data_IF_680049305448
#
_entry.id   IF_680049305448
#
_cell.length_a   1.000
_cell.length_b   1.000
_cell.length_c   1.000
_cell.angle_alpha   90.00
_cell.angle_beta   90.00
_cell.angle_gamma   90.00
#
_symmetry.space_group_name_H-M   'P 1'
#
loop_
_entity.id
_entity.type
_entity.pdbx_description
1 polymer ?
#
# COMPACT_ATOMS: atom_id res chain seq x y z
N UNK A 1 -3.32 29.43 28.76
CA UNK A 1 -3.32 30.36 27.81
C UNK A 1 -4.59 30.46 27.37
N UNK A 2 -5.41 31.05 26.91
CA UNK A 2 -6.95 31.32 26.00
C UNK A 2 -6.43 32.27 24.83
N UNK A 3 -7.50 31.29 24.02
CA UNK A 3 -7.75 32.08 22.70
C UNK A 3 -7.21 31.44 21.19
N UNK A 4 -8.07 31.18 20.48
CA UNK A 4 -9.31 31.76 19.92
C UNK A 4 -9.67 30.59 18.35
N UNK A 5 -11.07 30.21 18.65
CA UNK A 5 -11.64 29.28 17.32
C UNK A 5 -12.10 30.84 16.60
N UNK A 6 -11.84 30.72 14.92
CA UNK A 6 -12.37 31.40 14.19
C UNK A 6 -12.72 30.54 13.33
N UNK A 7 -14.21 30.94 12.78
CA UNK A 7 -14.94 30.07 11.83
C UNK A 7 -15.27 30.92 9.95
N UNK A 8 -15.47 29.95 9.21
CA UNK A 8 -16.38 30.36 8.19
C UNK A 8 -15.82 30.85 6.45
N UNK A 9 -15.58 30.49 5.72
CA UNK A 9 -16.38 31.07 4.75
C UNK A 9 -16.71 30.10 3.31
N UNK A 10 -18.50 30.23 3.54
CA UNK A 10 -18.89 29.60 1.97
C UNK A 10 -18.70 30.24 0.68
N UNK A 11 -18.77 30.04 0.38
CA UNK A 11 -19.08 30.02 -1.74
C UNK A 11 -19.45 29.17 -2.13
N UNK A 12 -20.86 29.05 -2.79
CA UNK A 12 -21.73 28.63 -3.35
C UNK A 12 -21.21 28.98 -4.81
N UNK A 13 -21.59 28.43 -6.28
CA UNK A 13 -21.89 28.77 -7.01
C UNK A 13 -22.88 28.38 -8.10
N UNK A 14 -23.89 27.83 -8.23
CA UNK A 14 -25.11 27.51 -8.96
C UNK A 14 -24.68 27.82 -10.49
N UNK A 15 -24.54 26.94 -11.61
CA UNK A 15 -24.65 27.06 -12.91
C UNK A 15 -25.95 26.53 -13.93
N UNK A 16 -26.95 27.50 -13.93
CA UNK A 16 -28.15 27.22 -14.94
C UNK A 16 -28.06 28.24 -15.85
N UNK A 17 -28.60 27.40 -17.31
CA UNK A 17 -28.06 27.90 -18.40
C UNK A 17 -29.33 27.34 -19.57
N UNK A 18 -30.68 27.36 -19.54
CA UNK A 18 -31.43 26.95 -20.37
C UNK A 18 -31.69 28.04 -22.02
N UNK A 19 -31.67 27.41 -23.16
CA UNK A 19 -31.97 28.53 -24.03
C UNK A 19 -33.04 27.57 -24.90
N UNK A 20 -34.10 27.86 -25.01
CA UNK A 20 -35.46 28.43 -25.95
C UNK A 20 -35.58 29.07 -26.78
N UNK A 21 -35.64 28.49 -28.42
CA UNK A 21 -36.82 30.07 -29.10
C UNK A 21 -36.23 30.08 -30.55
N UNK A 22 -36.73 29.35 -31.03
CA UNK A 22 -37.76 30.05 -32.13
C UNK A 22 -37.99 28.97 -33.33
N UNK A 23 -39.25 28.81 -33.79
CA UNK A 23 -39.84 28.90 -34.95
C UNK A 23 -39.98 29.44 -35.83
N UNK A 24 -39.07 29.48 -37.29
CA UNK A 24 -39.52 29.43 -38.50
C UNK A 24 -40.42 28.88 -39.52
N UNK A 25 -41.22 29.76 -40.06
CA UNK A 25 -41.84 28.69 -41.15
C UNK A 25 -41.31 29.24 -42.43
N UNK A 26 -40.55 28.67 -43.22
CA UNK A 26 -39.88 28.77 -44.84
C UNK A 26 -40.68 27.50 -45.61
N UNK A 27 -40.80 28.28 -47.23
CA UNK A 27 -41.56 28.06 -48.14
C UNK A 27 -40.73 26.72 -48.35
N UNK A 28 -41.16 25.69 -49.28
CA UNK A 28 -41.18 24.87 -49.61
C UNK A 28 -40.06 24.73 -50.55
N UNK A 29 -38.90 24.62 -50.98
CA UNK A 29 -37.81 24.33 -52.06
C UNK A 29 -37.40 23.24 -52.37
N UNK A 30 -37.60 22.20 -53.32
CA UNK A 30 -37.12 21.19 -53.44
C UNK A 30 -35.85 21.19 -53.47
N UNK A 31 -35.95 20.20 -52.51
CA UNK A 31 -34.65 19.14 -52.22
C UNK A 31 -34.46 18.53 -52.79
N UNK A 32 -33.03 18.13 -53.21
CA UNK A 32 -32.51 17.03 -53.85
C UNK A 32 -31.76 16.47 -52.94
N UNK A 33 -32.46 14.73 -53.13
CA UNK A 33 -31.64 13.46 -52.75
C UNK A 33 -30.71 13.45 -51.72
N UNK A 34 -30.83 13.34 -50.28
CA UNK A 34 -29.43 12.88 -49.88
C UNK A 34 -28.58 11.94 -49.90
N UNK A 35 -27.48 12.32 -50.54
CA UNK A 35 -26.58 11.10 -50.47
C UNK A 35 -26.50 10.34 -49.20
N UNK A 36 -26.14 9.01 -49.22
CA UNK A 36 -25.71 8.04 -48.37
C UNK A 36 -24.67 8.85 -47.16
N UNK A 37 -25.27 9.16 -46.36
CA UNK A 37 -24.09 9.78 -44.98
C UNK A 37 -23.31 8.17 -44.81
N UNK A 38 -22.48 8.55 -45.07
CA UNK A 38 -20.74 7.68 -44.37
C UNK A 38 -20.96 7.22 -43.03
N UNK A 39 -21.39 6.37 -42.30
CA UNK A 39 -21.44 5.94 -41.23
C UNK A 39 -20.13 5.83 -40.75
N UNK A 40 -19.82 6.82 -40.46
CA UNK A 40 -18.53 7.10 -38.89
C UNK A 40 -18.64 5.80 -38.20
N UNK A 41 -17.63 4.53 -38.59
CA UNK A 41 -17.18 3.46 -37.95
C UNK A 41 -16.63 4.16 -36.37
N UNK A 42 -17.36 3.83 -35.39
CA UNK A 42 -16.81 4.22 -34.10
C UNK A 42 -15.05 3.57 -33.84
N UNK A 43 -14.31 4.90 -34.01
CA UNK A 43 -13.08 4.49 -33.59
C UNK A 43 -12.83 4.11 -32.30
N UNK A 44 -12.25 2.97 -31.95
CA UNK A 44 -11.91 2.43 -30.96
C UNK A 44 -11.10 2.88 -29.81
N UNK A 45 -12.52 3.32 -29.18
CA UNK A 45 -11.49 4.39 -27.67
C UNK A 45 -10.24 3.20 -26.96
N UNK A 46 -9.39 4.61 -26.71
CA UNK A 46 -7.38 3.91 -26.26
C UNK A 46 -8.36 2.82 -25.07
N UNK A 47 -7.95 1.85 -25.17
CA UNK A 47 -7.69 0.95 -23.90
C UNK A 47 -7.14 1.55 -22.67
N UNK A 48 -6.99 2.63 -21.82
CA UNK A 48 -6.27 2.89 -20.56
C UNK A 48 -5.74 0.97 -20.09
N UNK A 49 -4.27 1.09 -20.80
CA UNK A 49 -3.82 -0.07 -19.73
C UNK A 49 -3.62 -0.09 -18.49
N UNK A 50 -4.09 -1.24 -17.65
CA UNK A 50 -4.11 -1.35 -15.85
C UNK A 50 -2.58 -1.18 -15.69
N UNK A 51 -2.40 0.01 -14.77
CA UNK A 51 -1.16 0.21 -13.93
C UNK A 51 -0.20 -0.78 -13.46
N UNK A 52 -0.74 -2.04 -12.84
CA UNK A 52 -0.68 -2.38 -12.30
C UNK A 52 -0.15 -3.61 -13.15
N UNK A 53 0.03 -3.84 -14.34
CA UNK A 53 0.86 -4.98 -15.70
C UNK A 53 2.15 -4.41 -15.50
N UNK A 54 2.47 -3.06 -15.31
CA UNK A 54 3.95 -2.36 -15.22
C UNK A 54 4.82 -2.95 -13.94
N UNK A 55 3.81 -3.28 -12.69
CA UNK A 55 4.42 -4.05 -11.70
C UNK A 55 5.59 -4.85 -12.03
N UNK A 56 7.07 -5.12 -11.32
CA UNK A 56 7.84 -6.01 -11.23
C UNK A 56 8.47 -6.04 -9.98
N UNK A 57 8.20 -5.49 -9.24
CA UNK A 57 8.91 -5.79 -7.56
C UNK A 57 7.68 -5.02 -6.87
N UNK A 58 7.73 -5.49 -5.20
CA UNK A 58 7.18 -5.29 -4.07
C UNK A 58 7.92 -4.69 -3.28
N UNK A 59 8.36 -3.46 -2.62
CA UNK A 59 9.41 -3.02 -1.71
C UNK A 59 8.93 -2.87 -0.57
N UNK A 60 9.11 -3.19 0.29
CA UNK A 60 8.67 -3.10 1.87
C UNK A 60 9.19 -1.71 2.63
N UNK A 61 8.60 -0.98 2.33
CA UNK A 61 9.45 0.09 2.84
C UNK A 61 8.70 0.56 5.00
N UNK A 62 9.33 1.90 5.69
CA UNK A 62 8.89 1.46 6.97
C UNK A 62 7.35 2.18 7.25
N UNK A 63 6.96 2.67 5.89
CA UNK A 63 5.62 3.67 6.51
C UNK A 63 4.39 3.00 5.26
N UNK A 64 4.85 2.22 4.08
CA UNK A 64 4.20 1.84 3.16
C UNK A 64 4.82 0.38 2.30
N UNK A 65 3.92 0.28 1.41
CA UNK A 65 4.53 -0.98 0.21
C UNK A 65 4.37 -0.62 -0.68
N UNK A 66 5.58 -0.37 -1.47
CA UNK A 66 5.92 0.10 -2.65
C UNK A 66 5.48 -0.93 -3.68
N UNK A 67 4.54 -0.43 -4.95
CA UNK A 67 4.66 -1.10 -6.27
C UNK A 67 5.46 -0.68 -6.85
N UNK A 68 6.63 -1.14 -7.45
CA UNK A 68 7.48 -1.01 -8.42
C UNK A 68 7.48 -0.91 -9.81
N UNK A 69 7.65 -0.22 -10.63
CA UNK A 69 7.76 -0.72 -12.40
C UNK A 69 9.52 -0.95 -12.31
N UNK A 70 10.05 -1.63 -13.91
CA UNK A 70 11.15 -1.87 -13.76
C UNK A 70 12.35 -1.21 -13.96
N UNK A 71 11.82 0.57 -14.48
CA UNK A 71 12.49 1.10 -14.66
C UNK A 71 12.83 2.33 -12.66
N UNK A 72 12.40 1.30 -11.83
CA UNK A 72 12.05 1.69 -10.28
C UNK A 72 11.37 2.89 -10.26
N UNK A 73 9.92 3.03 -10.73
CA UNK A 73 9.38 4.04 -10.21
C UNK A 73 8.63 3.37 -9.56
N UNK A 74 7.50 4.54 -8.80
CA UNK A 74 6.52 3.65 -8.35
C UNK A 74 5.24 4.04 -9.21
N UNK A 75 4.87 2.89 -9.05
CA UNK A 75 3.17 2.48 -9.86
C UNK A 75 1.89 2.67 -8.45
N UNK A 76 2.40 2.13 -7.58
CA UNK A 76 1.32 2.31 -6.58
C UNK A 76 1.60 2.36 -4.92
N UNK A 77 1.21 2.74 -4.04
CA UNK A 77 1.52 2.18 -2.81
C UNK A 77 0.57 1.97 -1.92
N UNK A 78 0.50 1.04 -1.07
CA UNK A 78 0.00 0.59 -0.29
C UNK A 78 0.05 1.04 1.40
N UNK A 79 -1.13 1.84 1.70
CA UNK A 79 -0.71 2.08 2.93
C UNK A 79 -0.56 1.33 4.43
N UNK A 80 0.25 1.63 5.49
CA UNK A 80 0.11 0.54 6.20
C UNK A 80 -1.04 0.80 7.18
N UNK A 81 -1.71 2.10 7.49
CA UNK A 81 -2.32 2.81 8.33
C UNK A 81 -3.50 2.15 7.36
N UNK A 82 -3.67 2.38 5.85
CA UNK A 82 -4.79 2.07 5.10
C UNK A 82 -5.83 1.11 5.31
N UNK A 83 -7.14 0.67 4.69
CA UNK A 83 -7.63 -0.23 4.61
C UNK A 83 -7.08 -1.61 4.58
N UNK A 84 -7.41 -2.73 4.93
CA UNK A 84 -7.06 -4.22 4.72
C UNK A 84 -7.86 -4.39 3.09
N UNK A 85 -9.08 -4.26 2.84
CA UNK A 85 -9.34 -4.58 1.74
C UNK A 85 -8.72 -3.98 0.79
N UNK A 86 -8.57 -2.87 0.71
CA UNK A 86 -7.61 -1.88 -0.83
C UNK A 86 -6.58 -2.64 -0.75
N UNK A 87 -5.71 -3.15 0.24
CA UNK A 87 -4.19 -3.35 -0.14
C UNK A 87 -4.78 -5.22 -0.45
N UNK A 88 -5.80 -5.60 -0.34
CA UNK A 88 -6.08 -7.40 -0.36
C UNK A 88 -6.66 -7.15 -2.01
N UNK A 89 -7.47 -6.36 -2.34
CA UNK A 89 -7.81 -6.12 -3.98
C UNK A 89 -6.99 -5.84 -4.52
N UNK A 90 -5.84 -4.76 -4.24
CA UNK A 90 -4.44 -4.28 -5.34
C UNK A 90 -3.64 -5.85 -5.38
N UNK A 91 -3.77 -6.52 -4.71
CA UNK A 91 -2.30 -7.85 -4.24
C UNK A 91 -2.92 -9.15 -5.44
N UNK A 92 -4.64 -8.45 -4.98
CA UNK A 92 -5.46 -9.41 -5.58
C UNK A 92 -5.24 -9.88 -7.32
N UNK A 93 -5.53 -7.94 -7.64
CA UNK A 93 -5.71 -7.36 -9.14
C UNK A 93 -4.11 -7.83 -9.26
N UNK A 94 -2.58 -7.48 -9.15
CA UNK A 94 -1.54 -7.81 -9.21
C UNK A 94 -0.97 -9.14 -9.30
N UNK A 95 -1.52 -10.64 -8.59
CA UNK A 95 -1.18 -11.68 -8.67
C UNK A 95 -2.36 -12.29 -9.53
N UNK A 96 -3.20 -12.14 -9.54
CA UNK A 96 -4.54 -12.79 -10.66
C UNK A 96 -5.58 -13.78 -9.82
N UNK A 97 -5.31 -13.45 -8.38
CA UNK A 97 -5.54 -14.95 -7.34
C UNK A 97 -6.29 -14.32 -6.64
N UNK A 98 -6.82 -14.58 -5.65
CA UNK A 98 -7.51 -14.51 -4.27
C UNK A 98 -6.33 -15.11 -3.39
N UNK A 99 -6.12 -14.56 -2.05
CA UNK A 99 -5.32 -14.99 -1.69
C UNK A 99 -5.71 -16.42 -0.68
N UNK A 100 -5.03 -16.98 -0.34
CA UNK A 100 -5.72 -17.74 1.21
C UNK A 100 -5.53 -16.98 2.50
N UNK A 101 -6.60 -17.34 3.10
CA UNK A 101 -7.05 -16.19 4.40
C UNK A 101 -6.77 -17.55 5.23
N UNK A 102 -6.11 -17.23 6.45
CA UNK A 102 -5.91 -18.08 7.46
C UNK A 102 -6.08 -17.07 8.80
N UNK A 103 -7.34 -16.83 9.57
CA UNK A 103 -7.88 -16.26 10.78
C UNK A 103 -7.18 -16.80 11.94
N UNK A 104 -6.77 -15.59 12.89
CA UNK A 104 -6.04 -16.11 14.04
C UNK A 104 -6.40 -15.03 15.40
N UNK A 105 -6.68 -15.87 16.11
CA UNK A 105 -7.32 -15.25 17.58
C UNK A 105 -6.24 -13.87 17.96
N UNK A 106 -6.98 -13.31 18.90
CA UNK A 106 -5.62 -11.99 19.72
C UNK A 106 -5.24 -13.20 20.47
N UNK A 107 -3.95 -12.34 20.84
CA UNK A 107 -2.86 -13.18 22.10
C UNK A 107 -2.40 -11.68 22.82
N UNK A 108 -1.27 -12.06 23.96
CA UNK A 108 -1.30 -10.99 24.74
C UNK A 108 -0.16 -10.14 24.07
N UNK A 109 -0.02 -10.05 22.56
CA UNK A 109 0.93 -9.45 21.50
C UNK A 109 0.64 -9.09 20.71
N UNK A 110 -0.48 -9.79 20.32
CA UNK A 110 -0.92 -9.00 18.91
C UNK A 110 -3.02 -8.63 18.93
N UNK A 111 -3.10 -8.17 18.23
CA UNK A 111 -4.73 -8.47 17.91
C UNK A 111 -5.31 -9.74 17.36
N UNK A 112 -6.44 -10.10 17.22
CA UNK A 112 -7.46 -11.01 16.59
C UNK A 112 -6.69 -10.20 14.93
N UNK A 113 -7.20 -10.96 13.86
CA UNK A 113 -6.64 -10.60 12.91
C UNK A 113 -6.55 -11.65 10.92
N UNK A 114 -6.28 -11.63 10.36
CA UNK A 114 -6.24 -12.87 9.04
C UNK A 114 -4.69 -12.36 8.29
N UNK A 115 -4.27 -13.28 8.31
CA UNK A 115 -3.30 -13.56 7.27
C UNK A 115 -4.18 -13.77 6.05
N UNK A 116 -3.83 -12.98 4.78
CA UNK A 116 -4.22 -13.26 3.78
C UNK A 116 -2.43 -13.33 2.41
N UNK A 117 -2.10 -14.45 2.21
CA UNK A 117 -1.10 -15.43 1.68
C UNK A 117 -1.39 -15.52 0.35
N UNK A 118 -0.45 -14.81 -0.84
CA UNK A 118 -0.39 -15.00 -2.30
C UNK A 118 0.96 -16.04 -2.50
N UNK A 119 1.27 -17.45 -2.04
CA UNK A 119 2.87 -17.74 -2.12
C UNK A 119 3.92 -17.09 -0.89
N UNK A 120 4.44 -16.85 -1.83
CA UNK A 120 5.48 -15.99 -0.41
C UNK A 120 5.27 -14.63 -0.29
N UNK A 121 4.23 -14.13 -0.01
CA UNK A 121 3.93 -12.45 0.04
C UNK A 121 2.31 -12.77 0.74
N UNK A 122 2.35 -12.49 2.23
CA UNK A 122 1.38 -12.02 3.30
C UNK A 122 1.56 -10.67 3.77
N UNK A 123 -0.08 -10.53 3.40
CA UNK A 123 -0.82 -9.35 4.22
C UNK A 123 -1.20 -9.85 5.84
N UNK A 124 -0.80 -9.09 6.81
CA UNK A 124 -1.35 -9.37 8.05
C UNK A 124 -2.50 -8.18 8.48
N UNK A 125 -3.85 -8.79 8.30
CA UNK A 125 -4.81 -7.55 8.19
C UNK A 125 -4.74 -7.73 10.02
N UNK A 126 -4.48 -6.59 11.01
CA UNK A 126 -4.80 -6.75 12.27
C UNK A 126 -5.50 -5.50 12.57
N UNK A 127 -6.76 -6.45 13.44
CA UNK A 127 -8.17 -6.43 13.65
C UNK A 127 -8.02 -5.79 15.29
N UNK A 128 -8.06 -4.06 15.35
CA UNK A 128 -7.77 -3.39 16.75
C UNK A 128 -9.00 -3.06 17.51
N UNK A 129 -9.02 -3.12 18.73
CA UNK A 129 -10.14 -2.77 18.91
C UNK A 129 -9.93 -0.87 18.80
N UNK A 130 -10.82 0.17 17.96
CA UNK A 130 -10.28 1.53 17.59
C UNK A 130 -11.01 2.43 18.73
N UNK A 131 -11.71 1.83 19.39
CA UNK A 131 -11.76 2.79 21.07
C UNK A 131 -10.47 2.83 21.86
N UNK A 132 -9.96 1.51 21.83
CA UNK A 132 -8.97 1.65 22.70
C UNK A 132 -8.14 2.05 21.86
N UNK A 133 -7.47 2.03 20.94
CA UNK A 133 -6.35 2.67 19.67
C UNK A 133 -6.47 4.34 20.13
N UNK A 134 -7.58 5.03 20.19
CA UNK A 134 -8.23 6.09 20.23
C UNK A 134 -7.68 6.37 21.67
N UNK A 135 -8.42 5.83 22.43
CA UNK A 135 -7.93 6.03 23.65
C UNK A 135 -6.52 6.54 24.32
N UNK A 136 -5.44 5.13 23.82
CA UNK A 136 -4.39 5.51 24.07
C UNK A 136 -3.18 6.25 23.12
N UNK A 137 -3.86 7.09 22.32
CA UNK A 137 -3.55 7.77 21.29
C UNK A 137 -2.91 7.23 20.56
N UNK A 138 -3.05 6.15 19.98
CA UNK A 138 -2.68 5.54 18.72
C UNK A 138 -2.69 5.38 17.36
N UNK A 139 -4.11 6.14 17.63
CA UNK A 139 -4.77 6.08 15.73
C UNK A 139 -3.29 6.94 15.41
N UNK A 140 -3.57 6.16 14.03
CA UNK A 140 -2.54 6.73 12.74
C UNK A 140 -0.78 6.08 13.55
N UNK A 141 -1.07 5.87 14.56
CA UNK A 141 0.59 5.04 14.92
C UNK A 141 0.80 3.90 14.15
N UNK A 142 2.20 3.65 13.55
CA UNK A 142 2.73 2.69 12.75
C UNK A 142 3.26 1.60 13.79
N UNK A 143 3.11 1.72 15.21
CA UNK A 143 3.26 1.04 16.18
C UNK A 143 1.88 0.45 16.13
N UNK A 144 0.60 0.33 15.76
CA UNK A 144 -0.16 -0.69 15.86
C UNK A 144 -0.63 -0.09 14.68
N UNK A 145 -0.53 -0.69 13.09
CA UNK A 145 -0.57 -0.55 11.75
C UNK A 145 -1.90 -1.30 11.87
N UNK A 146 -2.89 -1.28 10.24
CA UNK A 146 -3.92 -1.92 10.39
C UNK A 146 -3.27 -3.08 9.37
N UNK A 147 -2.00 -3.08 9.17
CA UNK A 147 -1.85 -4.25 7.96
C UNK A 147 -0.16 -4.43 8.08
N UNK A 148 0.69 -5.51 8.07
CA UNK A 148 1.80 -5.49 8.02
C UNK A 148 2.05 -6.79 6.38
N UNK A 149 3.15 -6.75 6.32
CA UNK A 149 3.57 -7.22 5.03
C UNK A 149 4.57 -8.26 5.63
N UNK A 150 5.11 -9.42 5.24
CA UNK A 150 6.11 -10.59 4.82
C UNK A 150 6.26 -10.99 3.90
N UNK A 151 7.86 -11.48 3.43
CA UNK A 151 8.22 -11.99 2.28
C UNK A 151 9.06 -12.58 2.74
N UNK A 152 8.70 -14.49 2.78
CA UNK A 152 9.42 -15.36 2.83
C UNK A 152 10.40 -16.03 1.50
N UNK A 153 10.54 -15.44 0.54
CA UNK A 153 10.98 -15.86 -0.73
C UNK A 153 11.85 -14.08 -1.17
N UNK A 154 12.63 -14.44 -2.37
CA UNK A 154 13.04 -13.11 -3.22
C UNK A 154 12.10 -12.79 -4.09
N UNK A 155 10.84 -13.82 -4.14
CA UNK A 155 10.08 -13.86 -5.57
C UNK A 155 8.85 -14.32 -4.93
N UNK A 156 8.03 -13.68 -5.85
CA UNK A 156 6.38 -13.87 -6.18
C UNK A 156 5.84 -14.46 -7.43
N UNK A 157 5.88 -15.27 -8.36
CA UNK A 157 5.19 -15.35 -9.62
C UNK A 157 6.31 -14.17 -10.46
N UNK A 158 7.88 -14.15 -10.45
CA UNK A 158 8.26 -12.90 -11.40
C UNK A 158 8.01 -11.45 -10.84
N UNK A 159 7.76 -11.27 -9.77
CA UNK A 159 7.27 -9.90 -8.91
C UNK A 159 8.42 -10.11 -7.30
N UNK A 160 9.38 -9.41 -7.83
CA UNK A 160 10.52 -9.55 -6.81
C UNK A 160 10.01 -8.70 -5.51
N UNK A 161 10.68 -9.50 -4.60
CA UNK A 161 10.16 -9.05 -3.10
C UNK A 161 11.32 -8.69 -2.17
N UNK A 162 11.43 -7.46 -1.47
CA UNK A 162 12.31 -6.91 -1.43
C UNK A 162 12.64 -5.76 -0.39
N UNK A 163 13.81 -4.77 -0.31
CA UNK A 163 13.90 -3.59 0.64
C UNK A 163 14.43 -2.98 -0.32
N UNK A 164 14.12 -1.45 0.03
CA UNK A 164 14.66 -0.17 -0.81
C UNK A 164 16.69 -0.72 -0.97
N UNK A 165 16.83 -1.27 -0.51
CA UNK A 165 18.30 -1.40 -0.51
C UNK A 165 18.79 -2.85 -1.09
N UNK A 166 18.10 -3.95 -1.29
CA UNK A 166 17.46 -4.69 -2.33
C UNK A 166 18.16 -5.69 -1.48
N UNK A 167 18.12 -5.99 -0.39
CA UNK A 167 17.39 -7.08 0.23
C UNK A 167 16.24 -8.16 -0.03
N UNK A 168 16.89 -9.34 0.72
CA UNK A 168 15.60 -10.24 0.21
C UNK A 168 15.54 -11.61 1.14
N UNK A 169 14.30 -12.08 1.67
CA UNK A 169 14.72 -13.43 2.12
C UNK A 169 15.39 -14.71 0.96
N UNK A 170 16.39 -15.46 1.79
CA UNK A 170 17.37 -16.30 1.39
C UNK A 170 18.72 -15.66 1.22
N UNK A 171 18.73 -13.81 1.60
CA UNK A 171 20.62 -13.31 0.98
C UNK A 171 20.88 -13.87 2.34
N UNK A 172 22.64 -13.91 2.03
CA UNK A 172 23.07 -15.07 2.78
C UNK A 172 23.49 -13.70 4.18
N UNK A 173 23.28 -14.20 5.11
CA UNK A 173 23.43 -13.43 6.77
C UNK A 173 24.30 -12.90 7.16
N UNK A 174 25.61 -13.21 6.47
CA UNK A 174 26.93 -12.62 6.86
C UNK A 174 27.20 -11.66 6.14
N UNK A 175 26.87 -11.95 5.06
CA UNK A 175 27.05 -10.48 3.32
C UNK A 175 25.85 -9.56 4.16
N UNK A 176 24.42 -9.16 4.97
CA UNK A 176 23.34 -8.95 4.83
C UNK A 176 24.27 -8.06 6.65
N UNK A 177 24.53 -9.08 7.52
CA UNK A 177 24.87 -8.57 8.95
C UNK A 177 25.93 -7.63 8.80
N UNK A 178 26.64 -7.53 7.67
CA UNK A 178 27.94 -7.00 7.75
C UNK A 178 27.95 -5.50 6.67
N UNK A 179 26.55 -5.34 6.04
CA UNK A 179 26.53 -4.44 5.33
C UNK A 179 26.32 -2.71 6.72
N UNK A 180 26.83 -1.95 5.82
CA UNK A 180 27.10 -0.59 6.50
C UNK A 180 25.28 -0.29 6.65
N UNK A 181 24.72 -0.32 5.94
CA UNK A 181 23.36 0.51 6.16
C UNK A 181 22.22 -0.38 6.90
N UNK A 182 22.62 -1.49 6.99
CA UNK A 182 21.41 -2.58 8.08
C UNK A 182 22.01 -1.97 9.35
N UNK A 183 21.01 -1.77 10.32
CA UNK A 183 21.15 -1.06 11.66
C UNK A 183 20.86 -2.25 12.61
N UNK A 184 21.67 -2.64 13.17
CA UNK A 184 21.70 -3.77 14.53
C UNK A 184 20.35 -3.29 15.20
N UNK A 185 19.60 -4.46 15.49
CA UNK A 185 18.77 -3.97 16.80
C UNK A 185 19.11 -4.98 18.21
N UNK A 186 19.65 -3.74 19.30
CA UNK A 186 20.02 -4.06 20.64
C UNK A 186 19.38 -5.06 21.70
N UNK A 187 17.99 -4.52 20.72
CA UNK A 187 17.32 -5.26 22.08
C UNK A 187 16.75 -6.34 22.04
N UNK A 188 17.01 -7.01 20.46
CA UNK A 188 16.51 -8.17 19.98
C UNK A 188 14.88 -8.40 19.95
N UNK A 189 13.71 -7.89 20.30
CA UNK A 189 12.70 -8.03 19.78
C UNK A 189 11.93 -7.95 18.95
N UNK A 190 12.92 -7.61 17.88
CA UNK A 190 13.12 -7.66 16.64
C UNK A 190 14.19 -7.70 15.76
N UNK A 191 14.32 -8.34 14.71
CA UNK A 191 15.43 -8.20 13.86
C UNK A 191 16.18 -6.87 13.79
N UNK A 192 17.23 -7.20 13.18
CA UNK A 192 17.99 -5.73 12.34
C UNK A 192 17.19 -5.20 11.18
N UNK A 193 17.56 -3.90 11.04
CA UNK A 193 16.83 -2.95 10.24
C UNK A 193 17.51 -2.60 9.15
N UNK A 194 16.50 -2.97 7.84
CA UNK A 194 17.20 -2.54 6.13
C UNK A 194 17.04 -1.52 6.39
N UNK A 195 15.72 0.00 7.06
CA UNK A 195 15.79 0.79 6.71
C UNK A 195 14.57 1.09 7.98
N UNK A 196 14.85 2.39 8.52
CA UNK A 196 14.60 2.96 9.43
C UNK A 196 13.92 4.31 9.17
N UNK A 197 12.13 4.49 9.93
CA UNK A 197 11.61 5.74 9.63
C UNK A 197 11.01 6.27 11.15
N UNK A 198 10.84 7.33 11.62
CA UNK A 198 9.98 7.96 12.47
C UNK A 198 8.53 7.39 12.68
N UNK A 199 8.19 6.85 13.46
CA UNK A 199 6.39 6.89 13.77
C UNK A 199 5.58 8.44 13.78
N UNK A 200 4.85 8.28 13.05
CA UNK A 200 4.17 9.64 12.91
C UNK A 200 3.51 10.19 14.55
N UNK A 201 3.38 9.31 15.70
CA UNK A 201 2.41 9.76 16.68
C UNK A 201 2.97 9.69 17.77
N UNK A 202 3.60 8.11 17.67
CA UNK A 202 4.92 7.62 19.11
C UNK A 202 6.39 8.38 18.74
N UNK A 203 7.43 8.08 19.52
CA UNK A 203 8.63 8.07 19.97
C UNK A 203 9.29 6.92 19.54
N UNK A 204 9.07 6.26 18.61
CA UNK A 204 9.88 5.19 18.25
C UNK A 204 9.76 5.16 16.80
N UNK A 205 10.73 4.40 16.66
CA UNK A 205 11.10 4.23 14.98
C UNK A 205 10.76 2.58 14.31
N UNK A 206 9.99 3.14 13.32
CA UNK A 206 9.80 1.48 12.13
C UNK A 206 10.58 1.39 11.91
N UNK A 207 10.26 0.27 11.74
CA UNK A 207 11.63 -1.16 10.36
C UNK A 207 10.74 -1.76 9.47
N UNK A 208 11.93 -1.66 8.28
CA UNK A 208 11.92 -3.06 7.44
C UNK A 208 12.86 -3.86 7.97
N UNK A 209 11.91 -4.80 8.88
CA UNK A 209 13.05 -6.20 9.50
C UNK A 209 13.44 -7.23 8.63
N UNK A 210 15.20 -7.66 8.96
CA UNK A 210 15.47 -8.20 7.98
C UNK A 210 15.55 -9.64 9.05
N UNK A 211 14.59 -10.94 8.91
CA UNK A 211 14.08 -11.59 10.38
C UNK A 211 15.12 -12.54 9.84
N UNK A 212 15.83 -13.19 11.47
CA UNK A 212 16.94 -13.87 11.46
C UNK A 212 16.72 -14.60 12.62
N UNK A 213 17.51 -16.42 12.91
CA UNK A 213 17.52 -16.59 13.96
C UNK A 213 18.82 -16.80 14.11
N UNK A 214 19.29 -17.36 15.59
CA UNK A 214 20.44 -17.40 15.87
C UNK A 214 21.07 -18.80 14.62
N UNK A 215 22.00 -18.79 14.31
CA UNK A 215 22.40 -19.59 13.43
C UNK A 215 21.84 -19.99 12.17
N UNK A 216 21.09 -19.60 11.72
CA UNK A 216 20.94 -19.14 10.68
C UNK A 216 21.39 -19.01 9.51
N UNK A 217 21.48 -19.29 8.57
CA UNK A 217 22.53 -19.29 7.52
C UNK A 217 22.35 -17.86 6.06
N UNK A 218 20.44 -17.25 6.52
CA UNK A 218 20.27 -16.51 5.44
C UNK A 218 19.31 -15.95 6.52
N UNK A 219 18.84 -14.21 5.77
CA UNK A 219 17.50 -13.70 5.94
C UNK A 219 16.43 -14.77 5.78
N UNK A 220 15.68 -14.91 6.85
CA UNK A 220 14.49 -15.92 6.89
C UNK A 220 13.16 -15.11 6.11
N UNK A 221 13.00 -14.23 6.29
CA UNK A 221 12.04 -12.86 5.68
C UNK A 221 12.55 -11.28 5.81
N UNK A 222 11.50 -10.86 4.91
CA UNK A 222 11.51 -9.41 5.18
C UNK A 222 10.18 -8.65 5.80
N UNK A 223 10.06 -7.89 6.57
CA UNK A 223 8.57 -7.57 7.30
C UNK A 223 8.95 -6.05 7.39
N UNK A 224 7.85 -5.90 7.12
CA UNK A 224 7.34 -4.39 7.65
C UNK A 224 5.93 -3.74 7.65
N UNK A 225 5.17 -3.14 8.49
CA UNK A 225 6.14 -2.45 9.56
C UNK A 225 6.45 -2.74 10.86
N UNK A 226 7.85 -2.92 11.33
CA UNK A 226 8.03 -3.56 12.84
C UNK A 226 8.02 -2.17 13.74
N UNK A 227 7.88 -1.91 14.84
CA UNK A 227 8.57 -0.90 16.21
C UNK A 227 10.05 -1.34 15.79
N UNK A 228 10.78 -0.86 16.46
CA UNK A 228 12.12 -0.70 16.14
C UNK A 228 12.46 -0.09 17.99
N UNK A 229 12.68 -1.24 18.67
CA UNK A 229 12.87 -0.86 20.10
C UNK A 229 14.81 -0.86 20.43
N UNK A 230 14.98 0.29 20.82
CA UNK A 230 16.31 -0.03 21.63
C UNK A 230 16.81 -0.44 22.67
N UNK A 231 15.87 0.00 24.03
CA UNK A 231 16.20 -0.24 25.50
C UNK A 231 15.15 -1.48 25.07
N UNK A 232 15.00 -2.64 25.30
CA UNK A 232 14.36 -3.96 25.41
C UNK A 232 12.85 -3.53 25.10
N UNK A 233 12.34 -5.37 25.29
CA UNK A 233 10.84 -5.56 24.93
C UNK A 233 9.24 -4.70 25.73
N UNK A 234 9.18 -3.70 24.90
CA UNK A 234 7.71 -3.23 25.87
C UNK A 234 6.86 -3.92 25.33
#
# INVERSE_FOLDING_TARGET
MLGTIAAVALATLVGCGGGSGAEQTGSPEAVPAPLPTATSTPTPEPTVADPLESVVALVARPTVLELRSADDSVVAEIDYLGAAADAVATLTGLFGTDPVDEAYPATSHAPAGVLHSWGSVTIDERQYDEAMRTEKGLQGSLVWPNLAVYFDAADNGGVALTTAQGYAAGDAWETVAAASDVTANPSECTGPAAELADDPVQPTQIAVVLAHEPGAESVLSVAAPLPFYVDGCV
#
